data_IF_631405084832
#
_entry.id   IF_631405084832
#
_cell.length_a   1.000
_cell.length_b   1.000
_cell.length_c   1.000
_cell.angle_alpha   90.00
_cell.angle_beta   90.00
_cell.angle_gamma   90.00
#
_symmetry.space_group_name_H-M   'P 1'
#
loop_
_entity.id
_entity.type
_entity.pdbx_description
1 polymer ?
#
# COMPACT_ATOMS: atom_id res chain seq x y z
N UNK A 1 13.28 -38.60 -11.60
CA UNK A 1 13.29 -37.79 -12.34
C UNK A 1 13.67 -37.56 -13.93
N UNK A 2 13.06 -37.72 -14.82
CA UNK A 2 13.37 -37.57 -16.47
C UNK A 2 13.89 -36.36 -16.74
N UNK A 3 15.01 -36.12 -17.27
CA UNK A 3 15.57 -34.96 -17.94
C UNK A 3 14.65 -34.05 -18.33
N UNK A 4 13.56 -34.33 -19.34
CA UNK A 4 12.98 -33.37 -19.41
C UNK A 4 11.90 -33.00 -18.32
N UNK A 5 11.60 -33.63 -17.02
CA UNK A 5 10.48 -32.83 -16.25
C UNK A 5 11.46 -31.90 -15.35
N UNK A 6 12.91 -32.04 -15.22
CA UNK A 6 14.01 -30.90 -14.74
C UNK A 6 13.92 -29.76 -15.34
N UNK A 7 14.30 -30.13 -16.97
CA UNK A 7 14.16 -28.45 -17.92
C UNK A 7 12.75 -27.88 -17.59
N UNK A 8 11.70 -28.84 -18.04
CA UNK A 8 10.02 -28.51 -17.97
C UNK A 8 9.98 -27.15 -16.80
N UNK A 9 9.94 -28.14 -15.49
CA UNK A 9 10.10 -27.31 -14.01
C UNK A 9 11.01 -25.90 -14.15
N UNK A 10 12.16 -25.39 -15.08
CA UNK A 10 12.48 -24.54 -14.96
C UNK A 10 12.32 -23.93 -15.96
N UNK A 11 11.41 -23.90 -17.02
CA UNK A 11 10.83 -23.08 -18.41
C UNK A 11 9.87 -21.96 -17.94
N UNK A 12 9.92 -20.87 -18.55
CA UNK A 12 9.10 -19.97 -18.24
C UNK A 12 7.67 -20.32 -18.32
N UNK A 13 7.45 -21.11 -19.00
CA UNK A 13 5.54 -21.51 -18.50
C UNK A 13 5.39 -21.67 -17.78
N UNK A 14 6.32 -22.76 -17.07
CA UNK A 14 6.50 -23.36 -15.80
C UNK A 14 6.27 -22.07 -14.73
N UNK A 15 6.63 -21.41 -14.86
CA UNK A 15 6.84 -20.37 -14.16
C UNK A 15 5.64 -19.06 -13.98
N UNK A 16 4.51 -19.51 -14.80
CA UNK A 16 3.61 -18.58 -14.66
C UNK A 16 3.13 -19.01 -13.79
N UNK A 17 2.44 -18.04 -12.63
CA UNK A 17 1.91 -18.15 -11.44
C UNK A 17 0.11 -19.12 -12.03
N UNK A 18 -0.35 -19.51 -11.21
CA UNK A 18 -1.66 -19.69 -11.06
C UNK A 18 -2.14 -18.07 -10.98
N UNK A 19 -3.40 -18.68 -11.51
CA UNK A 19 -4.26 -16.84 -11.60
C UNK A 19 -5.26 -17.14 -10.43
N UNK A 20 -5.45 -15.73 -9.87
CA UNK A 20 -6.30 -15.66 -9.01
C UNK A 20 -8.07 -15.44 -9.22
N UNK A 21 -8.27 -15.54 -10.67
CA UNK A 21 -9.51 -14.72 -11.10
C UNK A 21 -9.85 -15.47 -12.04
N UNK A 22 -10.71 -14.80 -13.07
CA UNK A 22 -11.47 -15.08 -14.59
C UNK A 22 -11.14 -13.94 -15.50
N UNK A 23 -10.84 -14.88 -16.58
CA UNK A 23 -10.55 -12.83 -17.48
C UNK A 23 -11.89 -12.36 -18.05
N UNK A 24 -12.14 -11.37 -17.99
CA UNK A 24 -13.14 -10.38 -18.20
C UNK A 24 -13.91 -10.46 -17.01
N UNK A 25 -14.17 -10.87 -16.34
CA UNK A 25 -14.89 -10.83 -15.09
C UNK A 25 -14.00 -9.68 -13.90
N UNK A 26 -12.77 -10.00 -14.31
CA UNK A 26 -11.82 -9.15 -13.29
C UNK A 26 -11.29 -7.63 -13.83
N UNK A 27 -12.21 -7.16 -15.25
CA UNK A 27 -11.25 -6.18 -15.84
C UNK A 27 -11.65 -4.84 -14.90
N UNK A 28 -12.30 -4.68 -13.92
CA UNK A 28 -12.55 -3.35 -13.09
C UNK A 28 -12.04 -3.79 -11.50
N UNK A 29 -11.03 -5.36 -11.44
CA UNK A 29 -10.87 -5.49 -9.94
C UNK A 29 -9.88 -4.73 -9.63
N UNK A 30 -9.62 -4.49 -8.25
CA UNK A 30 -8.95 -3.70 -7.77
C UNK A 30 -7.20 -4.12 -7.79
N UNK A 31 -6.75 -4.74 -8.06
CA UNK A 31 -5.30 -5.67 -7.59
C UNK A 31 -5.49 -6.66 -9.07
N UNK A 32 -4.01 -6.42 -10.20
CA UNK A 32 -3.97 -7.85 -10.90
C UNK A 32 -4.05 -8.91 -10.20
N UNK A 33 -4.88 -9.79 -11.17
CA UNK A 33 -5.69 -11.32 -11.42
C UNK A 33 -4.95 -12.13 -11.91
N UNK A 34 -4.20 -11.87 -12.83
CA UNK A 34 -3.43 -12.36 -13.80
C UNK A 34 -2.00 -11.89 -14.26
N UNK A 35 -0.85 -12.61 -14.13
CA UNK A 35 0.85 -12.11 -14.67
C UNK A 35 0.15 -11.37 -16.15
N UNK A 36 1.02 -10.14 -16.34
CA UNK A 36 1.12 -9.42 -17.73
C UNK A 36 2.55 -10.12 -18.19
N UNK A 37 2.13 -10.99 -19.45
CA UNK A 37 3.37 -11.23 -20.12
C UNK A 37 3.54 -9.87 -21.69
N UNK A 38 4.74 -9.59 -21.44
CA UNK A 38 5.45 -8.64 -22.28
C UNK A 38 6.11 -9.13 -23.89
N UNK A 39 6.02 -9.03 -25.12
CA UNK A 39 6.79 -9.47 -26.03
C UNK A 39 7.68 -8.58 -26.55
N UNK A 40 8.84 -9.00 -27.11
CA UNK A 40 10.27 -7.77 -27.50
C UNK A 40 10.00 -7.55 -28.90
N UNK A 41 10.20 -6.33 -29.70
CA UNK A 41 9.17 -6.13 -30.47
C UNK A 41 9.34 -6.71 -31.72
N UNK A 42 10.44 -7.70 -31.98
CA UNK A 42 10.61 -8.26 -32.93
C UNK A 42 9.66 -10.03 -32.60
N UNK A 43 9.90 -10.41 -31.53
CA UNK A 43 8.41 -11.34 -31.56
C UNK A 43 7.92 -10.81 -31.52
N UNK A 44 6.83 -10.00 -30.96
CA UNK A 44 5.99 -9.11 -31.63
C UNK A 44 5.61 -9.30 -33.07
N UNK A 45 6.32 -8.40 -33.77
CA UNK A 45 6.02 -8.39 -35.03
C UNK A 45 5.83 -9.89 -35.88
N UNK A 46 6.21 -10.74 -35.31
CA UNK A 46 5.85 -12.44 -35.70
C UNK A 46 4.70 -12.61 -34.91
N UNK A 47 4.17 -11.99 -33.80
CA UNK A 47 3.07 -12.31 -32.66
C UNK A 47 3.43 -13.59 -31.97
N UNK A 48 4.38 -13.65 -32.05
CA UNK A 48 5.41 -14.97 -30.55
C UNK A 48 5.12 -14.13 -29.36
N UNK A 49 4.20 -14.87 -28.25
CA UNK A 49 4.53 -14.96 -27.47
C UNK A 49 4.87 -15.41 -26.42
N UNK A 50 5.69 -16.60 -26.90
CA UNK A 50 6.17 -17.97 -26.22
C UNK A 50 4.72 -19.30 -25.58
N UNK A 51 3.62 -19.09 -26.53
CA UNK A 51 2.30 -19.83 -25.81
C UNK A 51 2.50 -20.71 -27.24
N UNK A 52 1.22 -21.81 -26.91
CA UNK A 52 0.93 -22.83 -27.86
C UNK A 52 0.78 -22.13 -29.45
N UNK A 53 0.17 -21.34 -29.60
CA UNK A 53 -0.07 -20.32 -30.80
C UNK A 53 -0.17 -19.00 -30.88
N UNK A 54 0.64 -18.29 -32.48
CA UNK A 54 0.38 -17.06 -32.74
C UNK A 54 -0.59 -15.85 -32.35
N UNK A 55 -0.41 -14.88 -31.67
CA UNK A 55 -1.66 -14.29 -31.48
C UNK A 55 -2.18 -13.52 -32.88
N UNK A 56 -3.73 -12.93 -32.79
CA UNK A 56 -3.72 -12.18 -34.47
C UNK A 56 -3.27 -11.08 -33.96
N UNK A 57 -3.15 -11.10 -35.96
CA UNK A 57 -2.11 -9.24 -36.15
C UNK A 57 -3.25 -8.44 -35.86
N UNK A 58 -4.82 -8.43 -35.29
CA UNK A 58 -5.47 -7.16 -35.03
C UNK A 58 -4.66 -6.61 -33.65
N UNK A 59 -4.32 -7.60 -33.08
CA UNK A 59 -3.82 -6.74 -31.62
C UNK A 59 -2.71 -5.73 -32.20
N UNK A 60 -2.66 -4.78 -31.23
CA UNK A 60 -1.85 -3.83 -31.34
C UNK A 60 -0.90 -3.92 -30.34
N UNK A 61 -1.22 -4.41 -28.76
CA UNK A 61 -0.37 -4.59 -27.75
C UNK A 61 0.56 -5.11 -27.46
N UNK A 62 1.68 -5.18 -26.92
CA UNK A 62 2.39 -5.98 -26.63
C UNK A 62 2.55 -6.64 -25.43
N UNK A 63 1.69 -6.10 -24.92
CA UNK A 63 1.43 -6.40 -23.32
C UNK A 63 -0.03 -7.29 -23.23
N UNK A 64 -0.06 -8.57 -22.76
CA UNK A 64 -1.15 -9.78 -23.02
C UNK A 64 -1.34 -10.13 -21.47
N UNK A 65 -2.24 -10.56 -20.93
CA UNK A 65 -2.85 -11.57 -20.23
C UNK A 65 -3.30 -12.98 -20.68
N UNK A 66 -2.97 -13.82 -20.07
CA UNK A 66 -3.35 -15.64 -20.46
C UNK A 66 -4.41 -15.87 -19.47
N UNK A 67 -5.41 -16.28 -19.65
CA UNK A 67 -5.88 -17.27 -18.02
C UNK A 67 -5.51 -19.29 -18.74
N UNK A 68 -6.19 -19.60 -19.84
CA UNK A 68 -5.37 -20.89 -20.49
C UNK A 68 -4.61 -20.81 -21.77
N UNK A 69 -3.59 -21.42 -21.88
CA UNK A 69 -3.02 -21.76 -22.71
C UNK A 69 -3.23 -22.42 -23.99
N UNK A 70 -4.21 -23.49 -24.05
CA UNK A 70 -5.24 -24.05 -24.41
C UNK A 70 -6.71 -23.82 -24.08
N UNK A 71 -7.64 -23.86 -24.68
CA UNK A 71 -9.08 -23.54 -23.60
C UNK A 71 -9.94 -25.16 -24.76
N UNK A 72 -10.84 -25.49 -24.64
CA UNK A 72 -11.51 -26.49 -25.25
C UNK A 72 -11.77 -26.64 -26.79
N UNK A 73 -11.62 -24.94 -27.59
CA UNK A 73 -11.72 -25.10 -28.96
C UNK A 73 -10.16 -25.00 -29.56
N UNK A 74 -9.18 -25.60 -28.80
CA UNK A 74 -7.88 -25.28 -29.21
C UNK A 74 -6.78 -24.02 -29.09
N UNK A 75 -7.32 -23.42 -28.60
CA UNK A 75 -7.04 -21.25 -29.00
C UNK A 75 -6.72 -21.18 -27.32
N UNK A 76 -5.52 -20.30 -27.21
CA UNK A 76 -5.20 -19.35 -26.25
C UNK A 76 -6.23 -18.53 -25.80
N UNK A 77 -7.05 -18.83 -24.79
CA UNK A 77 -7.63 -17.26 -23.71
C UNK A 77 -6.63 -16.10 -23.64
N UNK A 78 -6.35 -15.22 -24.16
CA UNK A 78 -6.01 -14.43 -23.25
C UNK A 78 -6.50 -12.76 -23.66
N UNK A 79 -6.43 -12.01 -23.20
CA UNK A 79 -7.20 -10.66 -23.60
C UNK A 79 -5.81 -9.44 -23.96
N UNK A 80 -5.64 -8.40 -24.35
CA UNK A 80 -4.67 -7.35 -24.91
C UNK A 80 -4.62 -6.58 -23.52
N UNK A 81 -4.33 -7.28 -22.29
CA UNK A 81 -4.54 -5.92 -21.08
C UNK A 81 -3.33 -5.83 -20.48
N UNK A 82 -2.88 -4.63 -20.21
CA UNK A 82 -1.35 -4.17 -19.84
C UNK A 82 -1.55 -2.74 -18.74
N UNK A 83 -2.57 -3.04 -18.31
CA UNK A 83 -2.93 -1.23 -17.59
C UNK A 83 -2.46 -1.57 -15.91
N UNK A 84 -2.71 -2.46 -15.24
CA UNK A 84 -2.03 -2.95 -14.42
C UNK A 84 -0.31 -2.88 -13.90
N UNK A 85 0.33 -3.26 -15.93
CA UNK A 85 1.74 -2.97 -15.21
C UNK A 85 2.19 -1.38 -15.28
N UNK A 86 1.36 -0.28 -16.29
CA UNK A 86 1.62 0.88 -16.51
C UNK A 86 1.09 1.11 -14.97
N UNK A 87 -0.25 1.18 -14.27
CA UNK A 87 -0.51 1.79 -13.31
C UNK A 87 0.71 1.82 -12.28
N UNK A 88 1.38 0.34 -12.46
CA UNK A 88 2.50 0.14 -11.27
C UNK A 88 3.63 1.29 -11.20
N UNK A 89 4.03 1.11 -12.83
CA UNK A 89 5.45 2.37 -12.91
C UNK A 89 4.81 3.59 -12.67
N UNK A 90 3.53 3.94 -12.94
CA UNK A 90 3.03 5.28 -12.65
C UNK A 90 3.47 5.48 -11.20
N UNK A 91 2.86 4.56 -10.18
CA UNK A 91 2.85 4.60 -8.66
C UNK A 91 4.37 5.05 -8.37
N UNK A 92 5.33 3.77 -8.98
CA UNK A 92 6.95 3.92 -8.42
C UNK A 92 7.32 5.21 -9.24
N UNK A 93 7.13 6.37 -9.91
CA UNK A 93 6.87 7.58 -10.31
C UNK A 93 6.69 8.43 -9.36
N UNK A 94 5.46 8.40 -8.64
CA UNK A 94 5.15 9.51 -7.28
C UNK A 94 6.20 9.40 -6.51
N UNK A 95 7.08 7.99 -6.32
CA UNK A 95 8.25 8.39 -5.12
C UNK A 95 7.79 7.55 -4.19
N UNK A 96 6.64 7.67 -3.53
CA UNK A 96 5.95 7.84 -2.12
C UNK A 96 6.26 5.87 -1.72
N UNK A 97 6.73 6.13 -0.12
CA UNK A 97 6.85 4.75 0.21
C UNK A 97 5.22 4.27 0.91
N UNK A 98 4.90 2.88 0.68
CA UNK A 98 3.76 2.20 0.95
C UNK A 98 3.57 2.03 2.97
N UNK A 99 2.37 2.81 3.35
CA UNK A 99 2.60 2.14 4.38
C UNK A 99 1.76 0.89 4.97
N UNK A 100 1.76 0.17 5.69
CA UNK A 100 0.69 -1.11 5.81
C UNK A 100 0.31 -0.83 7.06
N UNK A 101 -1.29 -0.48 7.16
CA UNK A 101 -2.51 -0.39 8.18
C UNK A 101 -2.92 -2.14 8.59
N UNK A 102 -2.78 -2.45 9.51
CA UNK A 102 -3.65 -3.68 10.08
C UNK A 102 -4.51 -3.17 10.84
N UNK A 103 -5.54 -3.46 10.94
CA UNK A 103 -7.08 -3.27 11.59
C UNK A 103 -6.79 -3.60 13.22
N UNK A 104 -6.34 -4.50 13.37
CA UNK A 104 -6.06 -5.53 14.50
C UNK A 104 -5.18 -5.23 15.56
N UNK A 105 -4.04 -4.34 15.17
CA UNK A 105 -3.04 -3.95 15.86
C UNK A 105 -3.52 -1.99 16.64
N UNK A 106 -4.10 -2.93 17.74
CA UNK A 106 -4.40 -1.26 18.82
C UNK A 106 -2.80 -0.54 18.75
N UNK A 107 -1.51 -1.09 18.63
CA UNK A 107 -0.63 -0.58 19.06
C UNK A 107 0.05 0.07 17.68
N UNK A 108 0.42 1.17 17.88
CA UNK A 108 1.42 2.23 16.49
C UNK A 108 2.52 0.95 15.95
N UNK A 109 2.46 0.33 16.11
CA UNK A 109 3.81 -0.23 15.52
C UNK A 109 3.70 -0.20 13.81
N UNK A 110 4.60 1.03 13.58
CA UNK A 110 4.72 1.54 12.49
C UNK A 110 6.19 0.85 11.42
N UNK A 111 6.21 -0.47 11.76
CA UNK A 111 7.76 -0.94 10.77
C UNK A 111 6.92 -1.65 10.08
N UNK A 112 8.48 -1.45 9.06
CA UNK A 112 8.12 -1.69 7.33
C UNK A 112 8.48 -3.54 7.66
N UNK A 113 7.30 -4.20 7.32
CA UNK A 113 6.98 -5.96 6.90
C UNK A 113 7.82 -6.60 6.14
N UNK A 114 8.79 -5.62 5.59
CA UNK A 114 10.22 -6.33 4.80
C UNK A 114 11.20 -6.62 4.98
N UNK A 115 11.22 -6.00 6.71
CA UNK A 115 12.34 -6.19 7.74
C UNK A 115 11.94 -7.30 8.43
N UNK A 116 12.82 -8.12 8.98
CA UNK A 116 12.52 -8.68 10.09
C UNK A 116 12.44 -8.64 11.35
N UNK A 117 12.11 -9.26 12.44
CA UNK A 117 11.44 -8.76 13.37
C UNK A 117 10.19 -8.00 13.86
N UNK A 118 9.46 -8.39 12.39
CA UNK A 118 8.14 -7.45 12.19
C UNK A 118 7.44 -8.39 11.55
N UNK A 119 7.13 -9.65 11.86
CA UNK A 119 5.48 -10.55 11.62
C UNK A 119 4.64 -9.46 12.40
N UNK A 120 3.46 -9.00 11.85
CA UNK A 120 2.64 -8.49 12.50
C UNK A 120 1.36 -9.46 13.40
N UNK A 121 2.10 -10.77 13.31
CA UNK A 121 1.44 -11.84 14.28
C UNK A 121 3.04 -12.56 15.19
N UNK A 122 3.81 -11.67 15.14
CA UNK A 122 5.23 -12.62 15.66
C UNK A 122 5.38 -12.07 17.33
N UNK A 123 3.97 -11.23 17.65
CA UNK A 123 3.64 -11.44 19.49
C UNK A 123 2.77 -11.91 20.13
N UNK A 124 1.85 -12.65 19.32
CA UNK A 124 0.79 -13.54 19.97
C UNK A 124 1.10 -14.99 19.31
N UNK A 125 1.23 -15.99 20.57
CA UNK A 125 1.17 -17.17 20.25
C UNK A 125 -0.75 -17.08 20.44
N UNK A 126 -1.47 -16.70 19.61
CA UNK A 126 -2.93 -16.83 19.61
C UNK A 126 -3.28 -18.17 18.91
N UNK A 127 -4.39 -18.78 19.92
CA UNK A 127 -4.85 -20.35 19.64
C UNK A 127 -5.29 -19.61 18.03
N UNK A 128 -5.49 -18.74 17.69
CA UNK A 128 -6.06 -18.69 16.11
C UNK A 128 -5.07 -19.04 15.08
N UNK A 129 -3.76 -18.18 15.64
CA UNK A 129 -2.24 -18.91 14.79
C UNK A 129 -1.79 -19.85 14.81
N UNK A 130 -1.99 -20.85 15.69
CA UNK A 130 -1.46 -22.04 15.96
C UNK A 130 -2.29 -22.54 15.17
N UNK A 131 -3.73 -22.62 15.40
CA UNK A 131 -4.81 -23.31 14.41
C UNK A 131 -4.80 -22.74 13.00
N UNK A 132 -4.46 -21.87 12.50
CA UNK A 132 -4.23 -21.05 11.61
C UNK A 132 -5.66 -21.16 10.72
N UNK A 133 -6.24 -20.50 11.66
CA UNK A 133 -7.31 -19.89 11.54
C UNK A 133 -7.24 -18.22 11.44
N UNK A 134 -8.33 -17.97 10.31
CA UNK A 134 -8.83 -16.57 10.25
C UNK A 134 -9.64 -15.86 11.35
N UNK A 135 -9.71 -14.43 11.88
CA UNK A 135 -10.75 -14.23 13.11
C UNK A 135 -11.46 -14.23 11.80
N UNK A 136 -12.52 -14.79 12.63
CA UNK A 136 -13.86 -15.09 11.91
C UNK A 136 -15.20 -14.01 13.30
N UNK A 137 -16.34 -13.71 12.03
CA UNK A 137 -17.62 -13.22 13.43
C UNK A 137 -17.94 -14.58 13.56
N UNK A 138 -18.86 -14.44 14.63
CA UNK A 138 -19.19 -15.78 15.47
C UNK A 138 -20.21 -15.98 14.34
N UNK A 139 -21.12 -15.14 13.93
CA UNK A 139 -22.19 -15.75 13.03
C UNK A 139 -21.66 -16.05 11.57
N UNK A 140 -20.44 -16.12 11.36
CA UNK A 140 -20.36 -17.09 9.69
C UNK A 140 -20.41 -18.58 10.05
N UNK A 141 -20.86 -19.07 8.76
CA UNK A 141 -20.98 -20.51 8.69
C UNK A 141 -19.21 -21.05 8.92
N UNK A 142 -18.30 -20.53 8.37
CA UNK A 142 -17.37 -21.42 9.05
C UNK A 142 -16.50 -21.35 10.86
N UNK A 143 -17.50 -20.26 10.86
CA UNK A 143 -16.99 -19.82 12.64
C UNK A 143 -18.02 -21.12 13.02
N UNK A 144 -19.06 -21.52 12.39
CA UNK A 144 -20.01 -22.55 13.33
C UNK A 144 -18.92 -23.81 12.68
N UNK A 145 -18.47 -24.28 11.81
CA UNK A 145 -17.81 -25.25 11.20
C UNK A 145 -16.84 -25.57 11.91
N UNK A 146 -15.62 -24.35 12.77
CA UNK A 146 -14.58 -24.36 13.25
C UNK A 146 -15.02 -24.80 14.44
N UNK A 147 -15.90 -24.36 15.29
CA UNK A 147 -16.19 -24.58 16.84
C UNK A 147 -16.72 -26.26 16.74
N UNK A 148 -17.48 -27.06 16.22
CA UNK A 148 -17.81 -28.15 16.03
C UNK A 148 -16.72 -29.19 15.96
N UNK A 149 -15.61 -28.65 15.07
CA UNK A 149 -13.91 -29.38 15.22
C UNK A 149 -13.47 -29.27 16.19
N UNK A 150 -13.63 -27.47 17.01
CA UNK A 150 -12.30 -27.58 18.29
C UNK A 150 -13.37 -28.54 19.43
N UNK A 151 -14.77 -28.78 19.69
CA UNK A 151 -15.15 -29.12 20.74
C UNK A 151 -14.79 -30.56 20.44
N UNK A 152 -14.34 -31.44 19.85
CA UNK A 152 -13.56 -32.65 19.55
C UNK A 152 -11.98 -32.56 19.96
N UNK A 153 -11.97 -31.50 20.04
CA UNK A 153 -10.11 -31.50 20.56
C UNK A 153 -10.47 -31.10 21.94
N UNK A 154 -11.57 -31.09 22.82
CA UNK A 154 -11.60 -30.90 24.05
C UNK A 154 -10.99 -31.96 25.21
N UNK A 155 -12.01 -32.89 24.87
CA UNK A 155 -11.21 -34.89 25.58
C UNK A 155 -9.95 -34.69 25.70
N UNK A 156 -9.22 -34.57 24.57
CA UNK A 156 -7.89 -34.85 24.43
C UNK A 156 -7.17 -34.02 25.08
N UNK A 157 -7.38 -32.48 24.80
CA UNK A 157 -6.67 -31.44 25.00
C UNK A 157 -6.76 -31.98 26.78
N UNK A 158 -7.51 -31.98 27.65
CA UNK A 158 -8.03 -32.10 29.22
C UNK A 158 -7.59 -33.43 29.78
N UNK A 159 -6.88 -34.55 28.69
CA UNK A 159 -6.27 -35.44 29.03
C UNK A 159 -4.81 -35.21 29.26
N UNK A 160 -4.38 -34.44 28.28
CA UNK A 160 -3.44 -33.63 28.12
C UNK A 160 -3.00 -33.24 29.18
N UNK A 161 -3.68 -32.31 29.74
CA UNK A 161 -3.40 -31.28 30.32
C UNK A 161 -3.06 -31.86 31.90
N UNK A 162 -4.56 -32.52 32.00
CA UNK A 162 -3.99 -33.81 33.41
C UNK A 162 -2.99 -34.20 33.67
N UNK A 163 -2.12 -34.66 32.26
CA UNK A 163 -0.98 -35.51 32.55
C UNK A 163 0.13 -34.60 32.35
N UNK A 164 0.50 -33.41 32.06
CA UNK A 164 1.31 -32.66 32.15
C UNK A 164 1.59 -31.53 33.22
N UNK A 165 -0.18 -31.03 33.45
CA UNK A 165 -0.12 -29.64 34.37
C UNK A 165 -1.37 -29.92 35.24
N UNK A 166 -1.35 -31.19 36.16
CA UNK A 166 -2.69 -30.82 36.72
C UNK A 166 -2.57 -29.99 37.78
N UNK A 167 -2.17 -28.98 38.36
CA UNK A 167 -2.20 -27.74 39.08
C UNK A 167 -2.93 -26.64 38.37
N UNK A 168 -3.01 -26.78 36.55
CA UNK A 168 -3.48 -25.39 35.92
C UNK A 168 -5.04 -25.99 35.89
N UNK A 169 -5.32 -27.33 36.08
CA UNK A 169 -6.80 -27.57 35.89
C UNK A 169 -7.50 -26.15 36.57
N UNK A 170 -7.42 -25.76 37.54
CA UNK A 170 -8.23 -24.88 37.92
C UNK A 170 -8.05 -23.54 37.35
N UNK A 171 -7.02 -23.15 35.99
CA UNK A 171 -6.88 -21.82 35.92
C UNK A 171 -8.18 -21.17 35.04
N UNK A 172 -8.17 -20.16 34.70
CA UNK A 172 -9.38 -19.69 33.62
C UNK A 172 -8.53 -19.30 32.59
N UNK A 173 -7.74 -19.08 32.50
CA UNK A 173 -6.77 -18.81 30.89
C UNK A 173 -6.04 -19.98 30.97
N UNK A 174 -5.88 -20.70 29.89
CA UNK A 174 -5.46 -21.66 29.42
C UNK A 174 -4.80 -21.67 27.99
N UNK A 175 -4.35 -20.53 27.61
CA UNK A 175 -3.97 -19.89 26.34
C UNK A 175 -2.50 -20.22 26.11
N UNK A 176 -2.22 -20.50 26.47
CA UNK A 176 -0.47 -20.77 26.38
C UNK A 176 -0.67 -22.53 26.24
N UNK A 177 -1.12 -23.42 27.41
CA UNK A 177 -0.87 -24.60 27.00
C UNK A 177 -2.12 -25.15 26.32
N UNK A 178 -2.94 -24.31 25.49
CA UNK A 178 -3.77 -24.98 24.10
C UNK A 178 -2.64 -24.87 23.28
N UNK A 179 -1.67 -23.76 22.77
CA UNK A 179 -0.61 -23.40 22.23
C UNK A 179 0.53 -24.70 22.02
N UNK A 180 0.89 -25.19 22.89
CA UNK A 180 1.42 -26.39 23.04
C UNK A 180 1.35 -27.80 23.20
N UNK A 181 -0.13 -27.97 23.07
CA UNK A 181 -0.84 -28.79 23.42
C UNK A 181 -1.19 -28.95 21.51
N UNK A 182 -1.37 -28.13 20.66
CA UNK A 182 -1.66 -28.18 19.11
C UNK A 182 -0.06 -27.99 18.35
N UNK A 183 0.95 -27.83 19.11
CA UNK A 183 1.96 -28.18 18.69
C UNK A 183 2.79 -29.37 18.67
N UNK A 184 2.55 -30.18 20.14
CA UNK A 184 2.92 -31.49 20.21
C UNK A 184 2.00 -32.26 19.50
N UNK A 185 0.72 -32.23 19.02
CA UNK A 185 -0.36 -33.36 18.36
C UNK A 185 0.03 -33.10 16.98
N UNK A 186 0.90 -32.31 16.58
CA UNK A 186 0.67 -32.07 14.67
C UNK A 186 -0.58 -32.27 14.12
N UNK A 187 -1.47 -31.42 14.72
CA UNK A 187 -3.15 -31.46 14.44
C UNK A 187 -3.37 -32.11 13.04
N UNK A 188 -3.64 -32.72 12.26
CA UNK A 188 -4.49 -33.63 11.19
C UNK A 188 -4.70 -32.09 10.15
N UNK A 189 -4.02 -32.01 9.22
CA UNK A 189 -4.37 -30.85 8.42
C UNK A 189 -5.05 -31.26 7.58
N UNK A 190 -5.48 -32.26 7.43
CA UNK A 190 -6.64 -33.27 6.16
C UNK A 190 -7.79 -32.46 6.62
N UNK A 191 -8.11 -32.81 7.83
CA UNK A 191 -9.26 -32.68 8.58
C UNK A 191 -9.88 -30.89 8.97
N UNK A 192 -8.78 -30.43 9.22
CA UNK A 192 -8.84 -28.55 8.98
C UNK A 192 -9.02 -28.62 7.21
N UNK A 193 -10.44 -28.11 6.73
CA UNK A 193 -10.68 -27.13 5.73
C UNK A 193 -9.24 -26.71 4.37
N UNK A 194 -8.33 -27.29 4.78
CA UNK A 194 -7.22 -26.83 3.91
C UNK A 194 -7.12 -27.45 2.59
N UNK A 195 -8.03 -26.47 1.63
CA UNK A 195 -7.97 -26.81 0.47
C UNK A 195 -6.61 -27.24 -0.10
N UNK A 196 -5.90 -28.70 -0.68
CA UNK A 196 -5.39 -29.30 -0.69
C UNK A 196 -4.36 -28.89 -2.12
N UNK A 197 -3.97 -27.32 -1.67
CA UNK A 197 -2.26 -27.23 -2.15
C UNK A 197 -1.68 -26.60 -0.91
N UNK A 198 -1.26 -27.70 -0.28
CA UNK A 198 0.10 -27.11 0.68
C UNK A 198 1.47 -27.16 -0.46
N UNK A 199 1.97 -26.21 -0.78
CA UNK A 199 3.17 -25.46 -0.73
C UNK A 199 3.68 -25.18 -0.06
N UNK A 200 5.15 -25.42 0.33
CA UNK A 200 5.82 -25.09 2.06
C UNK A 200 4.89 -23.42 2.75
N UNK A 201 4.94 -23.97 3.83
CA UNK A 201 3.70 -22.67 4.73
C UNK A 201 4.65 -21.51 5.11
N UNK A 202 5.41 -21.26 5.05
CA UNK A 202 6.33 -19.36 4.73
C UNK A 202 5.56 -18.66 3.88
N UNK A 203 5.18 -18.64 2.71
CA UNK A 203 4.14 -18.34 1.89
C UNK A 203 2.81 -17.92 2.39
N UNK A 204 1.50 -17.22 3.58
CA UNK A 204 0.89 -16.80 3.92
C UNK A 204 0.23 -16.48 2.48
N UNK A 205 -0.66 -16.99 2.10
CA UNK A 205 -2.14 -16.75 0.95
C UNK A 205 -2.31 -15.40 0.91
N UNK A 206 -2.27 -14.58 2.14
CA UNK A 206 -2.45 -13.16 2.29
C UNK A 206 -1.57 -12.46 1.86
N UNK A 207 -1.97 -11.08 1.36
CA UNK A 207 -1.24 -9.67 0.79
C UNK A 207 -0.31 -9.58 1.46
N UNK A 208 1.10 -9.93 1.26
CA UNK A 208 2.25 -9.42 2.51
C UNK A 208 2.97 -7.96 1.92
N UNK A 209 3.34 -7.36 2.92
CA UNK A 209 3.69 -6.08 2.90
C UNK A 209 3.10 -5.32 2.14
N UNK A 210 3.85 -4.72 0.71
CA UNK A 210 3.31 -3.61 -0.04
C UNK A 210 2.50 -4.40 -1.17
N UNK A 211 2.49 -5.33 -0.89
CA UNK A 211 1.58 -5.98 -1.93
C UNK A 211 2.85 -5.85 -3.60
N UNK A 212 4.28 -5.63 -3.15
CA UNK A 212 4.80 -5.34 -4.63
C UNK A 212 4.39 -4.44 -5.48
N UNK A 213 3.74 -3.14 -5.08
CA UNK A 213 3.22 -2.19 -5.71
C UNK A 213 4.58 -0.80 -5.87
N UNK A 214 4.86 -1.04 -4.17
CA UNK A 214 6.29 0.03 -4.21
C UNK A 214 7.30 -0.89 -3.01
N UNK A 215 8.55 -0.21 -3.37
CA UNK A 215 9.67 -0.77 -2.04
C UNK A 215 10.35 0.57 -1.60
N UNK A 216 9.48 1.33 -1.80
CA UNK A 216 10.61 2.86 -1.50
C UNK A 216 10.24 3.19 -0.28
N UNK A 217 11.34 3.41 0.62
CA UNK A 217 11.16 3.21 1.92
C UNK A 217 11.04 5.16 2.38
N UNK A 218 10.61 5.31 3.72
CA UNK A 218 10.14 7.01 4.18
C UNK A 218 11.53 7.39 4.33
N UNK A 219 11.51 9.20 4.02
CA UNK A 219 12.76 9.87 4.73
C UNK A 219 13.31 10.08 3.62
N UNK A 220 13.48 9.53 2.09
CA UNK A 220 13.74 10.02 1.15
C UNK A 220 13.63 11.37 0.85
N UNK A 221 14.57 11.94 0.20
CA UNK A 221 14.39 13.48 -0.41
C UNK A 221 14.63 13.34 -1.76
N UNK A 222 14.19 14.01 -2.92
CA UNK A 222 14.17 14.29 -3.84
C UNK A 222 15.35 15.93 -4.39
N UNK A 223 16.56 15.42 -4.95
CA UNK A 223 16.85 16.62 -5.16
C UNK A 223 16.54 16.82 -6.71
N UNK A 224 16.34 17.92 -7.04
CA UNK A 224 16.43 18.64 -8.25
C UNK A 224 17.09 19.86 -8.60
N UNK A 225 16.71 20.38 -9.54
CA UNK A 225 17.84 21.53 -9.85
C UNK A 225 17.39 22.73 -9.38
N UNK A 226 16.32 22.88 -8.86
CA UNK A 226 15.70 24.03 -7.63
C UNK A 226 15.53 23.71 -5.86
N UNK A 227 16.27 22.38 -5.68
CA UNK A 227 16.86 21.92 -4.69
C UNK A 227 16.21 20.78 -4.57
N UNK A 228 16.11 20.56 -2.91
CA UNK A 228 15.32 19.24 -2.65
C UNK A 228 14.20 19.30 -2.54
N UNK A 229 13.75 18.51 -2.59
CA UNK A 229 11.86 18.29 -2.43
C UNK A 229 11.66 16.78 -2.04
N UNK A 230 10.54 17.19 -0.68
CA UNK A 230 10.23 15.79 -0.18
C UNK A 230 8.91 15.29 -1.31
N UNK A 231 8.12 15.96 -2.00
CA UNK A 231 7.39 15.48 -3.11
C UNK A 231 6.95 15.82 -4.09
N UNK A 232 6.58 15.26 -5.26
CA UNK A 232 5.84 15.60 -6.42
C UNK A 232 4.95 16.42 -6.91
N UNK A 233 4.90 17.04 -7.30
CA UNK A 233 4.26 17.99 -8.28
C UNK A 233 3.76 16.83 -9.03
N UNK A 234 2.26 16.68 -9.49
CA UNK A 234 2.08 15.80 -10.69
C UNK A 234 0.45 15.92 -11.06
N UNK A 235 0.34 15.78 -12.77
CA UNK A 235 -1.21 16.06 -13.25
C UNK A 235 -2.30 15.26 -12.62
N UNK A 236 -3.43 15.56 -11.82
CA UNK A 236 -4.13 14.62 -11.53
C UNK A 236 -5.30 15.34 -12.58
N UNK A 237 -6.30 14.80 -12.16
CA UNK A 237 -8.08 15.29 -12.47
C UNK A 237 -8.91 14.97 -11.08
N UNK A 238 -10.11 15.93 -11.13
CA UNK A 238 -10.91 15.84 -10.02
C UNK A 238 -12.02 14.92 -10.53
N UNK A 239 -12.92 14.26 -9.58
CA UNK A 239 -13.75 13.39 -10.11
C UNK A 239 -15.25 13.53 -9.13
N UNK A 240 -15.07 13.98 -8.40
CA UNK A 240 -16.35 14.48 -7.27
C UNK A 240 -16.10 15.00 -5.82
N UNK A 241 -16.93 15.56 -5.25
CA UNK A 241 -16.88 15.63 -3.83
C UNK A 241 -17.28 14.94 -2.98
N UNK A 242 -17.41 14.98 -1.78
CA UNK A 242 -17.89 13.51 -0.50
C UNK A 242 -18.38 14.50 0.14
N UNK A 243 -19.38 14.38 1.61
CA UNK A 243 -19.48 15.34 2.48
C UNK A 243 -17.37 14.95 3.97
N UNK A 244 -16.92 14.05 3.32
CA UNK A 244 -15.76 14.05 3.92
C UNK A 244 -14.70 14.50 3.51
N UNK A 245 -14.45 14.80 2.23
CA UNK A 245 -13.34 14.92 1.28
C UNK A 245 -13.93 15.27 -0.32
N UNK A 246 -12.64 15.54 -1.12
CA UNK A 246 -12.53 15.18 -2.58
C UNK A 246 -12.08 14.15 -3.23
N UNK A 247 -12.78 13.65 -4.01
CA UNK A 247 -11.75 12.36 -4.99
C UNK A 247 -10.99 13.13 -6.22
N UNK A 248 -9.74 13.01 -5.80
CA UNK A 248 -9.11 13.21 -7.64
C UNK A 248 -8.33 11.53 -7.96
N UNK A 249 -7.82 11.37 -9.17
CA UNK A 249 -7.58 10.88 -10.10
C UNK A 249 -6.30 11.03 -10.52
N UNK A 250 -5.13 10.34 -9.82
CA UNK A 250 -3.66 10.41 -10.08
C UNK A 250 -3.22 9.16 -10.68
N UNK A 251 -2.44 8.90 -11.51
CA UNK A 251 -2.03 8.11 -12.54
C UNK A 251 -2.56 6.81 -12.48
N UNK A 252 -3.78 6.70 -12.79
CA UNK A 252 -4.67 5.27 -12.53
C UNK A 252 -5.21 4.59 -10.89
N UNK A 253 -4.73 5.70 -10.05
CA UNK A 253 -5.57 5.56 -8.58
C UNK A 253 -5.87 6.26 -8.39
N UNK A 254 -7.31 6.17 -7.42
CA UNK A 254 -8.47 7.08 -6.65
C UNK A 254 -7.34 7.62 -5.79
N UNK A 255 -7.54 9.25 -5.34
CA UNK A 255 -6.62 9.58 -3.80
C UNK A 255 -8.17 10.07 -3.44
N UNK A 256 -8.31 9.97 -1.89
CA UNK A 256 -9.01 11.13 -1.62
C UNK A 256 -7.98 11.99 -0.85
N UNK A 257 -8.52 13.30 -0.61
CA UNK A 257 -8.38 14.36 -0.44
C UNK A 257 -9.69 14.79 1.21
N UNK A 258 -8.38 15.30 2.22
CA UNK A 258 -9.20 16.01 3.29
C UNK A 258 -10.08 17.32 3.24
N UNK A 259 -10.83 17.64 3.37
CA UNK A 259 -11.92 18.66 3.30
C UNK A 259 -10.91 19.97 4.05
N UNK A 260 -10.09 20.82 3.72
CA UNK A 260 -9.95 22.15 3.82
C UNK A 260 -10.65 23.33 3.13
N UNK A 261 -11.01 24.39 4.37
CA UNK A 261 -11.42 25.60 3.74
C UNK A 261 -11.04 26.15 2.38
N UNK A 262 -9.56 26.19 2.48
CA UNK A 262 -8.69 26.51 1.27
C UNK A 262 -9.01 25.73 0.00
N UNK A 263 -8.95 24.41 0.40
CA UNK A 263 -9.15 23.52 -0.75
C UNK A 263 -10.19 24.10 -1.35
N UNK A 264 -11.11 24.35 -0.94
CA UNK A 264 -12.87 24.30 -1.79
C UNK A 264 -12.88 25.39 -2.49
N UNK A 265 -12.01 26.75 -1.77
CA UNK A 265 -11.96 27.77 -2.46
C UNK A 265 -10.97 27.58 -3.57
N UNK A 266 -9.93 26.79 -3.85
CA UNK A 266 -8.80 26.92 -4.84
C UNK A 266 -10.09 25.99 -5.81
N UNK A 267 -10.48 24.92 -5.58
CA UNK A 267 -11.30 24.21 -6.35
C UNK A 267 -12.24 25.42 -7.42
N UNK A 268 -13.39 26.03 -6.53
CA UNK A 268 -14.08 26.62 -6.89
C UNK A 268 -13.62 27.82 -8.07
N UNK A 269 -12.60 28.61 -7.81
CA UNK A 269 -11.49 28.62 -8.74
C UNK A 269 -11.24 28.44 -9.98
N UNK A 270 -10.46 26.86 -9.60
CA UNK A 270 -10.35 26.43 -10.76
C UNK A 270 -11.27 26.03 -11.39
N UNK A 271 -12.55 26.00 -11.26
CA UNK A 271 -13.79 25.52 -12.24
C UNK A 271 -14.53 26.56 -12.84
N UNK A 272 -14.19 28.18 -12.33
CA UNK A 272 -15.06 29.76 -12.53
C UNK A 272 -13.60 29.18 -13.90
N UNK A 273 -12.61 29.43 -13.88
CA UNK A 273 -11.75 29.54 -14.78
C UNK A 273 -11.03 28.91 -16.41
N UNK A 274 -12.13 27.62 -16.10
CA UNK A 274 -11.70 26.91 -17.04
C UNK A 274 -13.09 26.19 -17.63
N UNK A 275 -14.36 27.02 -17.47
CA UNK A 275 -15.82 26.83 -17.90
C UNK A 275 -16.22 26.32 -16.79
N UNK A 276 -17.27 27.00 -16.12
CA UNK A 276 -18.11 26.88 -14.94
C UNK A 276 -18.35 25.49 -14.79
N UNK A 277 -18.03 24.70 -14.12
CA UNK A 277 -18.78 22.70 -13.72
C UNK A 277 -20.36 23.74 -13.20
N UNK A 278 -20.79 23.14 -14.47
CA UNK A 278 -22.67 22.60 -14.49
C UNK A 278 -22.83 22.72 -12.55
N UNK A 279 -24.07 22.83 -12.40
CA UNK A 279 -24.18 22.80 -10.53
C UNK A 279 -24.31 21.46 -10.23
N UNK A 280 -24.01 20.05 -11.23
CA UNK A 280 -24.28 18.71 -11.21
C UNK A 280 -22.75 18.09 -11.43
N UNK A 281 -21.97 19.11 -12.24
CA UNK A 281 -19.96 18.55 -11.73
C UNK A 281 -20.00 17.53 -12.98
N UNK A 282 -20.79 17.76 -13.96
CA UNK A 282 -20.83 16.80 -15.03
C UNK A 282 -19.28 16.42 -15.86
N UNK A 283 -18.80 17.73 -16.16
CA UNK A 283 -16.75 17.88 -16.63
C UNK A 283 -15.77 18.21 -15.81
N UNK A 284 -15.98 18.16 -14.72
CA UNK A 284 -15.22 18.05 -14.19
C UNK A 284 -14.05 17.74 -14.30
N UNK A 285 -13.97 16.15 -14.43
CA UNK A 285 -12.69 15.03 -14.82
C UNK A 285 -12.39 15.54 -16.51
N UNK A 286 -12.65 16.48 -17.30
CA UNK A 286 -12.16 16.95 -18.58
C UNK A 286 -10.82 17.83 -18.26
N UNK A 287 -10.87 17.94 -16.73
CA UNK A 287 -9.31 19.70 -16.30
C UNK A 287 -8.80 18.81 -15.89
N UNK A 288 -6.91 18.62 -15.90
CA UNK A 288 -5.69 18.57 -14.85
C UNK A 288 -5.77 19.54 -13.92
N UNK A 289 -5.36 18.96 -12.50
CA UNK A 289 -4.98 19.97 -11.74
C UNK A 289 -3.64 19.24 -10.99
N UNK A 290 -3.31 20.02 -10.78
CA UNK A 290 -2.29 19.33 -9.93
C UNK A 290 -1.90 19.41 -8.57
N UNK A 291 -1.66 17.94 -8.41
CA UNK A 291 -2.08 17.02 -7.07
C UNK A 291 -0.64 17.05 -6.79
N UNK A 292 -0.30 16.77 -5.22
CA UNK A 292 0.61 16.19 -4.57
C UNK A 292 0.60 15.18 -3.30
N UNK A 293 0.53 13.59 -3.96
CA UNK A 293 0.12 12.54 -3.02
C UNK A 293 1.25 12.35 -2.15
N UNK A 294 0.48 12.80 -0.95
CA UNK A 294 0.74 12.46 0.13
C UNK A 294 1.14 11.44 1.12
N UNK A 295 0.43 10.46 1.34
CA UNK A 295 0.26 9.22 1.86
C UNK A 295 -0.35 7.96 1.43
N UNK A 296 0.37 6.92 1.00
CA UNK A 296 -0.58 5.53 0.22
C UNK A 296 -0.60 4.59 1.66
N UNK A 297 -1.74 3.99 2.13
CA UNK A 297 -2.01 2.97 3.51
C UNK A 297 -2.42 1.50 2.20
N UNK A 298 -2.11 0.67 2.76
CA UNK A 298 -2.39 -0.69 2.34
C UNK A 298 -3.32 -1.33 3.64
N UNK A 299 -4.30 -1.58 3.08
CA UNK A 299 -5.22 -2.42 4.50
C UNK A 299 -4.81 -4.02 3.67
N UNK A 300 -4.08 -5.14 4.36
CA UNK A 300 -4.44 -6.19 4.35
C UNK A 300 -5.32 -7.17 4.00
N UNK A 301 -5.67 -6.98 5.44
CA UNK A 301 -7.14 -8.00 5.75
C UNK A 301 -8.22 -7.22 4.55
N UNK A 302 -8.78 -6.17 4.53
CA UNK A 302 -9.70 -5.66 3.14
C UNK A 302 -8.81 -5.65 1.85
N UNK A 303 -7.80 -5.93 1.48
CA UNK A 303 -7.60 -5.94 0.35
C UNK A 303 -7.93 -4.31 -0.28
N UNK A 304 -7.61 -3.47 0.21
CA UNK A 304 -8.07 -2.03 -0.05
C UNK A 304 -6.58 -1.11 0.12
N UNK A 305 -6.43 -0.33 -0.60
CA UNK A 305 -5.68 0.72 -0.97
C UNK A 305 -6.18 2.26 -0.96
N UNK A 306 -5.92 2.30 0.40
CA UNK A 306 -6.06 3.90 0.33
C UNK A 306 -5.41 4.93 0.36
N UNK A 307 -5.60 5.84 -0.90
CA UNK A 307 -4.12 6.62 -1.59
C UNK A 307 -4.51 8.25 -0.93
N UNK A 308 -4.19 8.80 -0.52
CA UNK A 308 -4.13 10.24 0.09
C UNK A 308 -3.26 11.30 -0.90
N UNK A 309 -4.38 12.30 -1.20
CA UNK A 309 -3.57 13.22 -2.79
C UNK A 309 -4.54 14.51 -1.99
N UNK A 310 -3.43 15.54 -2.29
CA UNK A 310 -4.04 16.89 -2.15
C UNK A 310 -3.79 17.93 -3.64
N UNK A 311 -4.55 18.69 -3.80
CA UNK A 311 -4.19 19.73 -4.60
C UNK A 311 -2.93 20.60 -4.08
N UNK A 312 -2.10 21.04 -5.12
CA UNK A 312 -1.51 22.16 -4.74
C UNK A 312 -2.04 23.42 -4.46
N UNK A 313 -2.06 24.10 -3.13
CA UNK A 313 -2.40 25.46 -2.91
C UNK A 313 -1.75 26.51 -3.67
N UNK A 314 -2.04 27.43 -3.87
CA UNK A 314 -2.19 28.50 -4.64
C UNK A 314 -1.72 29.36 -3.06
N UNK A 315 -0.64 29.85 -3.16
CA UNK A 315 -0.43 30.65 -1.88
C UNK A 315 -0.81 32.12 -2.21
N UNK A 316 -1.47 32.12 -1.41
CA UNK A 316 -2.38 33.59 -2.02
C UNK A 316 -1.29 35.03 -1.45
N UNK A 317 -1.33 35.32 -3.07
CA UNK A 317 -0.58 36.60 -3.12
C UNK A 317 -1.13 37.88 -2.33
N UNK A 318 -1.59 37.42 -1.29
CA UNK A 318 -2.69 38.71 -0.18
C UNK A 318 -1.34 38.90 0.81
N UNK A 319 -0.46 38.34 1.18
CA UNK A 319 0.44 39.16 2.07
C UNK A 319 1.62 40.51 1.25
N UNK A 320 0.22 41.33 1.10
CA UNK A 320 0.88 42.54 1.44
C UNK A 320 0.85 42.77 2.35
N UNK A 321 2.48 42.61 3.28
CA UNK A 321 2.49 42.69 4.72
C UNK A 321 4.04 42.46 4.51
N UNK A 322 4.94 43.30 5.26
CA UNK A 322 6.01 43.33 5.45
C UNK A 322 7.37 43.00 4.31
N UNK A 323 8.30 43.90 4.29
CA UNK A 323 9.23 43.67 3.32
C UNK A 323 10.44 42.25 4.62
N UNK A 324 10.51 41.05 4.46
CA UNK A 324 11.17 40.24 4.40
C UNK A 324 12.35 40.94 4.34
N UNK A 325 13.00 41.77 5.08
CA UNK A 325 14.22 42.18 4.73
C UNK A 325 15.29 40.48 4.30
N UNK A 326 16.17 40.48 3.37
CA UNK A 326 16.97 39.64 2.73
C UNK A 326 17.97 39.96 3.70
N UNK A 327 18.06 38.64 4.71
CA UNK A 327 19.50 39.15 5.71
C UNK A 327 20.30 37.98 4.39
N UNK A 328 21.24 38.91 4.21
CA UNK A 328 22.08 38.59 3.14
C UNK A 328 23.22 37.88 4.25
N UNK A 329 23.92 36.55 3.84
CA UNK A 329 25.01 35.98 4.81
C UNK A 329 26.25 36.98 4.90
N UNK A 330 26.37 37.49 5.92
CA UNK A 330 27.61 38.09 6.56
C UNK A 330 28.40 36.47 6.32
N UNK A 331 29.92 36.51 5.84
CA UNK A 331 30.89 35.53 6.10
C UNK A 331 30.99 35.21 7.32
N UNK A 332 31.01 33.89 8.14
CA UNK A 332 31.70 33.65 9.39
C UNK A 332 32.72 34.78 9.71
N UNK A 333 33.00 35.33 10.95
CA UNK A 333 33.69 35.76 11.21
C UNK A 333 34.54 34.16 12.37
N UNK A 334 35.56 34.21 12.99
CA UNK A 334 36.11 33.23 13.47
C UNK A 334 35.58 32.76 15.12
N UNK A 335 35.55 31.84 15.31
CA UNK A 335 35.38 31.68 17.01
C UNK A 335 36.78 32.21 17.92
N UNK A 336 36.02 32.63 18.74
CA UNK A 336 36.83 33.64 20.31
C UNK A 336 35.40 34.19 21.00
N UNK A 337 35.54 33.51 22.14
CA UNK A 337 34.46 34.15 23.07
C UNK A 337 34.58 35.67 23.86
N UNK A 338 33.32 36.23 24.37
CA UNK A 338 32.78 37.10 24.52
C UNK A 338 33.91 38.06 25.65
N UNK A 339 34.14 39.10 25.18
CA UNK A 339 34.75 39.90 26.06
C UNK A 339 33.60 40.65 27.05
N UNK A 340 33.14 40.57 28.15
CA UNK A 340 32.09 41.30 29.38
C UNK A 340 32.14 43.33 29.61
N UNK A 341 33.47 43.81 28.42
CA UNK A 341 33.82 45.12 28.79
C UNK A 341 32.58 45.90 27.76
N UNK A 342 31.83 45.38 26.30
CA UNK A 342 31.39 45.85 25.34
C UNK A 342 29.42 46.20 25.97
N UNK A 343 29.44 44.74 26.83
CA UNK A 343 27.63 45.06 27.29
C UNK A 343 27.24 45.98 28.38
N UNK A 344 28.16 46.89 29.00
CA UNK A 344 28.09 47.89 30.11
C UNK A 344 28.03 49.48 29.17
N UNK A 345 28.75 49.75 28.35
CA UNK A 345 28.46 50.67 27.23
C UNK A 345 27.26 51.13 26.53
N UNK A 346 26.76 49.88 26.03
CA UNK A 346 25.70 49.65 25.42
C UNK A 346 24.20 50.42 26.43
N UNK A 347 24.25 49.75 27.75
CA UNK A 347 23.33 50.08 28.82
C UNK A 347 23.48 51.35 29.16
N UNK A 348 24.08 51.76 29.18
CA UNK A 348 24.65 53.73 29.79
C UNK A 348 23.83 54.36 28.33
N UNK A 349 24.28 54.37 27.10
CA UNK A 349 23.45 55.03 25.91
C UNK A 349 22.09 55.01 26.19
N UNK A 350 21.81 53.93 26.27
CA UNK A 350 19.71 53.74 26.37
C UNK A 350 19.08 54.94 27.38
N UNK A 351 20.11 55.59 28.31
CA UNK A 351 19.66 56.14 29.90
C UNK A 351 19.37 57.22 29.16
N UNK A 352 20.34 57.95 28.85
CA UNK A 352 20.77 59.37 27.98
C UNK A 352 19.36 59.69 26.96
N UNK A 353 19.21 58.90 26.26
CA UNK A 353 17.74 59.06 25.22
C UNK A 353 16.55 59.50 25.50
N UNK A 354 16.18 59.05 26.66
CA UNK A 354 14.56 59.22 26.96
C UNK A 354 14.36 60.37 27.90
N UNK A 355 15.21 61.43 28.08
CA UNK A 355 14.63 63.13 29.07
C UNK A 355 15.14 63.68 28.00
N UNK A 356 13.96 63.95 27.42
CA UNK A 356 13.88 65.19 26.29
C UNK A 356 12.57 64.98 25.59
N UNK A 357 11.31 64.99 25.46
CA UNK A 357 10.75 65.07 25.21
C UNK A 357 9.20 65.10 26.08
N UNK A 358 8.49 66.39 26.63
CA UNK A 358 7.69 66.78 26.98
C UNK A 358 7.30 68.39 26.55
#
# INVERSE_FOLDING_TARGET
MSDLARLFRTTRIAQLPRQLGELGADRSATFPTHQVIESPPSSFARRDFGLKMRIPTKIKSKYIVVNNLDNKYGLPDFEPLGGFAFKKKKFQEFGIPISVRNPTMTTKSNSNPLFPGHDPWEGHSSVSVALGMKVQRPSSLEFATNKKYLRTLRKPFMEWLALKYPEKIAQADLSNEIVEFLETRKVDEAKLNRKKYQFPTLYREQLSGTAGLSYNLKGRLFQTPNGPQSARVLPGRYISARSTGSRFALGGFIGNSVTSGLHVKYLNKLADVRRPLDAEGRYAREFTIPLIPKAAHLNLVKKRFDFEVEPVKDQDTSKKGGFSTVKRFSPRSPIGGPDKSQLVLSSLLGLLETVGKK
#
